data_IF_286757345414
#
_entry.id   IF_286757345414
#
_cell.length_a   1.000
_cell.length_b   1.000
_cell.length_c   1.000
_cell.angle_alpha   90.00
_cell.angle_beta   90.00
_cell.angle_gamma   90.00
#
_symmetry.space_group_name_H-M   'P 1'
#
loop_
_entity.id
_entity.type
_entity.pdbx_description
1 polymer ?
#
# COMPACT_ATOMS: atom_id res chain seq x y z
N UNK A 1 -38.99 36.71 68.50
CA UNK A 1 -37.51 36.60 68.80
C UNK A 1 -37.57 35.42 69.66
N UNK A 2 -37.93 34.48 69.65
CA UNK A 2 -37.64 33.14 70.43
C UNK A 2 -37.78 31.76 69.53
N UNK A 3 -37.60 32.01 68.57
CA UNK A 3 -37.07 31.13 67.32
C UNK A 3 -35.94 30.78 67.24
N UNK A 4 -34.49 31.48 67.31
CA UNK A 4 -33.24 31.36 66.59
C UNK A 4 -32.50 30.59 67.90
N UNK A 5 -33.23 30.21 69.47
CA UNK A 5 -32.48 29.00 70.49
C UNK A 5 -33.07 28.38 70.93
N UNK A 6 -33.34 27.03 69.44
CA UNK A 6 -33.48 26.14 69.77
C UNK A 6 -32.93 25.32 69.05
N UNK A 7 -31.76 25.00 68.13
CA UNK A 7 -30.08 24.77 69.36
C UNK A 7 -30.54 23.39 70.33
N UNK A 8 -29.66 22.79 69.39
CA UNK A 8 -28.73 22.20 70.08
C UNK A 8 -29.29 20.95 70.75
N UNK A 9 -30.47 19.85 70.29
CA UNK A 9 -30.47 18.85 70.61
C UNK A 9 -31.77 17.68 69.59
N UNK A 10 -30.19 17.61 68.56
CA UNK A 10 -30.60 16.43 67.36
C UNK A 10 -28.65 16.83 66.63
N UNK A 11 -28.44 15.92 66.76
CA UNK A 11 -26.90 15.67 66.30
C UNK A 11 -27.13 14.56 65.98
N UNK A 12 -26.80 13.76 65.39
CA UNK A 12 -26.39 12.30 65.17
C UNK A 12 -27.39 12.13 63.58
N UNK A 13 -27.17 12.27 62.48
CA UNK A 13 -27.20 11.35 61.40
C UNK A 13 -27.44 12.71 60.27
N UNK A 14 -25.93 12.41 60.26
CA UNK A 14 -25.68 13.29 58.54
C UNK A 14 -25.55 11.90 57.52
N UNK A 15 -26.24 12.18 56.58
CA UNK A 15 -26.15 11.54 55.70
C UNK A 15 -24.98 11.29 54.70
N UNK A 16 -23.83 10.71 54.88
CA UNK A 16 -22.48 11.23 54.03
C UNK A 16 -22.67 10.84 53.04
N UNK A 17 -21.65 12.42 52.34
CA UNK A 17 -21.75 12.09 51.27
C UNK A 17 -20.39 10.90 50.60
N UNK A 18 -21.43 9.85 49.93
CA UNK A 18 -20.79 8.91 49.30
C UNK A 18 -19.98 9.28 48.73
N UNK A 19 -18.69 9.27 49.00
CA UNK A 19 -17.38 9.16 48.16
C UNK A 19 -17.52 9.61 46.22
N UNK A 20 -16.81 10.95 46.24
CA UNK A 20 -16.69 11.49 45.03
C UNK A 20 -15.24 10.79 44.99
N UNK A 21 -15.22 9.45 45.03
CA UNK A 21 -13.69 8.93 44.23
C UNK A 21 -13.75 7.65 44.07
N UNK A 22 -14.23 7.94 42.86
CA UNK A 22 -14.40 5.95 42.31
C UNK A 22 -13.42 6.19 40.95
N UNK A 23 -11.97 6.32 41.12
CA UNK A 23 -11.16 6.97 40.33
C UNK A 23 -10.48 5.56 40.33
N UNK A 24 -11.52 4.37 40.63
CA UNK A 24 -10.65 2.66 40.28
C UNK A 24 -11.78 1.91 39.51
N UNK A 25 -12.27 2.60 38.31
CA UNK A 25 -12.36 1.34 37.40
C UNK A 25 -11.62 0.74 37.16
N UNK A 26 -11.48 -1.10 37.33
CA UNK A 26 -10.70 -1.78 36.59
C UNK A 26 -11.18 -1.74 35.27
N UNK A 27 -10.93 -1.12 34.72
CA UNK A 27 -10.74 -0.95 32.85
C UNK A 27 -9.64 -2.29 32.96
N UNK A 28 -10.09 -3.20 32.50
CA UNK A 28 -9.13 -4.20 31.19
C UNK A 28 -8.24 -3.40 30.21
N UNK A 29 -7.09 -3.36 30.77
CA UNK A 29 -6.15 -2.51 30.02
C UNK A 29 -6.82 -3.13 28.16
N UNK A 30 -6.25 -2.40 27.37
CA UNK A 30 -6.70 -2.47 26.04
C UNK A 30 -6.47 -3.29 25.67
N UNK A 31 -4.51 -3.84 25.52
CA UNK A 31 -4.53 -4.65 24.99
C UNK A 31 -4.55 -6.53 25.58
N UNK A 32 -5.15 -6.29 26.96
CA UNK A 32 -5.25 -7.31 27.62
C UNK A 32 -7.18 -7.61 26.79
N UNK A 33 -8.07 -6.47 26.20
CA UNK A 33 -9.14 -6.69 25.77
C UNK A 33 -8.61 -7.48 23.90
N UNK A 34 -7.75 -7.07 23.28
CA UNK A 34 -7.26 -7.56 21.88
C UNK A 34 -6.63 -8.65 21.82
N UNK A 35 -6.42 -9.01 22.88
CA UNK A 35 -5.42 -10.45 22.86
C UNK A 35 -5.81 -11.54 21.86
N UNK A 36 -6.98 -12.06 21.78
CA UNK A 36 -7.56 -12.85 21.33
C UNK A 36 -8.46 -12.48 20.18
N UNK A 37 -8.43 -10.95 19.64
CA UNK A 37 -9.26 -10.69 18.79
C UNK A 37 -8.55 -10.71 17.41
N UNK A 38 -9.16 -10.67 16.21
CA UNK A 38 -9.02 -10.70 15.20
C UNK A 38 -8.79 -9.30 14.45
N UNK A 39 -7.52 -9.17 14.12
CA UNK A 39 -7.19 -7.22 14.26
C UNK A 39 -7.65 -7.14 12.81
N UNK A 40 -7.86 -7.92 11.47
CA UNK A 40 -8.63 -8.19 10.61
C UNK A 40 -9.72 -7.90 10.41
N UNK A 41 -10.62 -8.16 11.43
CA UNK A 41 -11.96 -7.83 11.56
C UNK A 41 -12.34 -6.42 11.89
N UNK A 42 -12.65 -5.46 11.66
CA UNK A 42 -12.95 -4.66 11.96
C UNK A 42 -14.73 -4.23 13.17
N UNK A 43 -16.11 -5.16 13.10
CA UNK A 43 -16.61 -5.45 13.65
C UNK A 43 -16.36 -5.79 14.99
N UNK A 44 -15.42 -6.69 14.88
CA UNK A 44 -15.10 -7.47 16.08
C UNK A 44 -14.07 -6.32 17.41
N UNK A 45 -12.95 -5.55 15.78
CA UNK A 45 -12.28 -4.90 16.81
C UNK A 45 -13.25 -3.77 17.53
N UNK A 46 -14.50 -3.45 16.77
CA UNK A 46 -15.06 -2.19 17.54
C UNK A 46 -15.92 -2.60 18.20
N UNK A 47 -16.04 -4.14 18.47
CA UNK A 47 -17.04 -4.56 19.50
C UNK A 47 -16.31 -4.37 21.21
N UNK A 48 -15.09 -4.64 21.27
CA UNK A 48 -14.05 -4.58 22.10
C UNK A 48 -13.83 -3.29 22.79
N UNK A 49 -14.01 -2.48 21.82
CA UNK A 49 -13.45 -1.17 22.18
C UNK A 49 -14.61 0.08 23.25
N UNK A 50 -14.40 0.78 24.27
CA UNK A 50 -15.24 1.50 25.18
C UNK A 50 -15.72 2.42 24.51
N UNK A 51 -16.69 3.09 25.23
CA UNK A 51 -17.36 4.65 24.29
C UNK A 51 -16.49 5.58 24.07
N UNK A 52 -15.60 5.65 25.05
CA UNK A 52 -14.34 6.83 25.13
C UNK A 52 -13.30 6.97 24.20
N UNK A 53 -12.92 5.37 23.78
CA UNK A 53 -11.83 4.74 22.79
C UNK A 53 -12.51 4.92 21.57
N UNK A 54 -13.67 4.77 21.43
CA UNK A 54 -14.82 4.82 20.00
C UNK A 54 -14.66 6.53 19.69
N UNK A 55 -15.09 6.92 20.56
CA UNK A 55 -15.15 8.50 20.07
C UNK A 55 -13.69 8.89 20.30
N UNK A 56 -12.67 8.70 20.61
CA UNK A 56 -11.24 9.26 20.25
C UNK A 56 -11.21 8.73 19.02
N UNK A 57 -11.03 7.53 18.77
CA UNK A 57 -11.23 7.19 17.38
C UNK A 57 -11.67 8.33 16.17
N UNK A 58 -12.94 8.39 16.26
CA UNK A 58 -14.23 9.06 16.03
C UNK A 58 -13.18 10.81 15.68
N UNK A 59 -13.09 11.19 16.69
CA UNK A 59 -12.28 12.72 16.64
C UNK A 59 -10.65 12.84 16.07
N UNK A 60 -9.82 11.52 16.17
CA UNK A 60 -8.68 11.49 15.21
C UNK A 60 -8.78 11.36 13.49
N UNK A 61 -10.47 10.46 13.13
CA UNK A 61 -10.70 10.72 11.70
C UNK A 61 -11.26 11.88 10.99
N UNK A 62 -11.68 12.54 11.98
CA UNK A 62 -12.56 13.93 11.70
C UNK A 62 -11.34 15.08 11.47
N UNK A 63 -10.00 14.77 12.41
CA UNK A 63 -9.05 15.94 12.63
C UNK A 63 -8.49 15.14 11.38
N UNK A 64 -7.45 16.32 11.15
CA UNK A 64 -6.43 16.18 9.89
C UNK A 64 -4.81 15.41 10.59
N UNK A 65 -5.09 14.87 11.55
CA UNK A 65 -4.09 14.07 11.97
C UNK A 65 -3.62 12.56 11.64
N UNK A 66 -4.76 11.71 11.22
CA UNK A 66 -4.62 10.75 10.36
C UNK A 66 -3.42 10.25 9.75
N UNK A 67 -3.50 11.47 9.10
CA UNK A 67 -1.80 10.98 8.00
C UNK A 67 -0.52 10.92 9.23
N UNK A 68 -0.60 11.88 10.04
CA UNK A 68 1.06 11.76 11.10
C UNK A 68 1.02 10.47 11.58
N UNK A 69 -0.17 9.35 11.69
CA UNK A 69 0.31 7.76 12.62
C UNK A 69 -0.02 6.97 11.51
N UNK A 70 -0.31 7.36 10.78
CA UNK A 70 0.28 6.03 9.69
C UNK A 70 1.56 6.06 9.34
N UNK A 71 2.18 5.18 9.32
CA UNK A 71 3.63 4.87 9.70
C UNK A 71 4.33 5.07 8.05
N UNK A 72 4.68 5.80 7.31
CA UNK A 72 5.08 5.98 6.20
C UNK A 72 5.94 4.63 5.92
N UNK A 73 5.48 4.28 4.62
CA UNK A 73 6.08 3.08 4.28
C UNK A 73 7.38 2.91 3.37
N UNK A 74 8.43 2.14 3.45
CA UNK A 74 9.74 2.35 3.08
C UNK A 74 9.79 1.45 1.60
N UNK A 75 9.75 2.04 0.28
CA UNK A 75 9.93 1.26 -0.77
C UNK A 75 11.25 0.34 -0.35
N UNK A 76 11.03 -1.02 -1.14
CA UNK A 76 11.62 -1.93 -1.14
C UNK A 76 13.20 -1.65 -2.06
N UNK A 77 12.64 -0.72 -3.03
CA UNK A 77 13.85 -0.56 -4.28
C UNK A 77 14.92 0.61 -3.36
N UNK A 78 14.89 1.09 -2.62
CA UNK A 78 15.47 2.52 -2.04
C UNK A 78 16.83 2.26 -1.44
N UNK A 79 17.14 0.70 -1.45
CA UNK A 79 18.93 0.20 -1.03
C UNK A 79 19.72 0.61 -2.21
N UNK A 80 20.63 1.01 -2.13
CA UNK A 80 22.00 0.82 -2.45
C UNK A 80 22.73 0.45 -2.33
N UNK A 81 23.71 -0.84 -3.01
CA UNK A 81 24.92 -0.69 -2.36
C UNK A 81 26.19 -0.08 -2.88
N UNK A 82 27.10 1.08 -1.69
CA UNK A 82 28.20 1.51 -2.91
C UNK A 82 29.11 0.65 -2.87
N UNK A 83 29.76 1.00 -3.84
CA UNK A 83 31.42 0.20 -4.48
C UNK A 83 32.21 0.69 -3.67
N UNK A 84 32.32 0.63 -2.00
CA UNK A 84 33.21 0.46 -1.37
C UNK A 84 34.44 0.21 -1.78
N UNK A 85 35.73 0.64 -2.58
CA UNK A 85 36.99 -0.03 -3.31
C UNK A 85 37.64 -1.24 -1.71
N UNK A 86 37.42 -0.78 -0.30
CA UNK A 86 37.60 -1.56 0.69
C UNK A 86 36.70 -1.71 1.41
N UNK A 87 36.75 -3.10 1.83
CA UNK A 87 35.14 -3.24 2.31
C UNK A 87 36.23 -4.38 4.14
N UNK A 88 35.41 -3.90 4.96
CA UNK A 88 35.70 -4.94 6.14
C UNK A 88 35.11 -5.93 6.28
N UNK A 89 35.97 -7.03 6.24
CA UNK A 89 35.60 -8.81 6.27
C UNK A 89 34.87 -8.51 7.31
N UNK A 90 34.98 -8.19 8.92
CA UNK A 90 34.09 -8.50 9.79
C UNK A 90 32.80 -7.98 9.52
N UNK A 91 32.40 -6.73 8.95
CA UNK A 91 31.03 -6.23 9.26
C UNK A 91 29.95 -7.56 8.11
N UNK A 92 28.89 -7.26 9.14
CA UNK A 92 27.97 -8.47 8.29
C UNK A 92 27.37 -8.01 7.07
N UNK A 93 27.23 -8.63 6.79
CA UNK A 93 26.34 -8.20 5.39
C UNK A 93 24.87 -8.36 5.28
N UNK A 94 24.34 -7.03 5.63
CA UNK A 94 22.68 -6.86 5.57
C UNK A 94 22.21 -6.90 4.40
N UNK A 95 22.75 -6.99 2.91
CA UNK A 95 22.38 -6.76 1.80
C UNK A 95 21.44 -7.72 1.47
N UNK A 96 21.71 -9.13 2.13
CA UNK A 96 20.74 -10.72 1.90
C UNK A 96 19.64 -10.24 2.67
N UNK A 97 19.81 -9.67 3.78
CA UNK A 97 18.28 -8.89 4.64
C UNK A 97 17.42 -8.49 3.90
N UNK A 98 18.24 -7.36 3.53
CA UNK A 98 17.22 -5.99 2.22
C UNK A 98 16.90 -6.92 1.40
N UNK A 99 17.14 -7.31 1.03
CA UNK A 99 17.24 -7.98 -0.59
C UNK A 99 16.08 -9.20 0.00
N UNK A 100 15.81 -9.34 1.05
CA UNK A 100 14.86 -10.64 1.22
C UNK A 100 13.42 -9.52 1.43
N UNK A 101 13.29 -8.52 1.57
CA UNK A 101 12.14 -7.60 1.55
C UNK A 101 11.74 -7.10 0.22
N UNK A 102 12.62 -7.59 -1.14
CA UNK A 102 12.16 -7.44 -2.15
C UNK A 102 11.08 -8.73 -2.90
N UNK A 103 9.72 -8.47 -3.61
CA UNK A 103 9.14 -9.14 -4.44
C UNK A 103 9.79 -10.19 -4.42
N UNK A 104 9.51 -11.57 -4.47
CA UNK A 104 9.96 -12.80 -4.87
C UNK A 104 9.53 -12.97 -6.83
N UNK A 105 11.24 -12.97 -7.48
CA UNK A 105 10.86 -13.19 -9.05
C UNK A 105 10.94 -13.97 -9.34
N UNK A 106 9.21 -13.94 -10.41
CA UNK A 106 8.75 -15.15 -10.74
C UNK A 106 9.57 -15.60 -12.16
N UNK A 107 9.05 -17.33 -11.84
CA UNK A 107 9.27 -17.84 -13.37
C UNK A 107 8.72 -17.48 -13.96
N UNK A 108 9.44 -17.33 -15.34
CA UNK A 108 8.33 -16.95 -16.47
C UNK A 108 9.44 -18.67 -17.51
N UNK A 109 8.51 -18.72 -18.69
CA UNK A 109 8.91 -19.25 -20.03
C UNK A 109 10.49 -18.49 -20.28
N UNK A 110 11.00 -19.30 -21.24
CA UNK A 110 12.21 -19.03 -21.86
C UNK A 110 11.91 -17.82 -23.14
N UNK A 111 12.56 -16.86 -23.35
CA UNK A 111 12.14 -15.83 -24.00
C UNK A 111 12.53 -16.58 -25.35
N UNK A 112 13.29 -17.63 -26.08
CA UNK A 112 12.92 -17.86 -27.17
C UNK A 112 11.93 -18.95 -27.23
N UNK A 113 11.34 -19.30 -26.43
CA UNK A 113 10.35 -20.09 -26.67
C UNK A 113 8.29 -19.52 -26.98
N UNK A 114 9.03 -18.06 -26.41
CA UNK A 114 7.76 -16.94 -26.67
C UNK A 114 8.03 -16.63 -27.97
N UNK A 115 9.21 -16.43 -28.60
CA UNK A 115 9.17 -15.29 -29.38
C UNK A 115 10.60 -15.74 -30.66
N UNK A 116 10.57 -15.79 -31.88
CA UNK A 116 12.22 -15.75 -32.81
C UNK A 116 11.90 -14.74 -32.73
N UNK A 117 11.85 -13.57 -32.62
CA UNK A 117 12.07 -12.70 -33.71
C UNK A 117 12.78 -11.61 -32.50
N UNK A 118 13.82 -11.04 -33.31
CA UNK A 118 14.59 -10.06 -32.29
C UNK A 118 13.64 -8.91 -31.62
N UNK A 119 14.19 -9.01 -30.51
CA UNK A 119 13.40 -7.77 -29.67
C UNK A 119 13.99 -6.29 -29.89
N UNK A 120 12.94 -5.89 -29.97
CA UNK A 120 12.86 -4.33 -30.09
C UNK A 120 13.81 -4.02 -28.98
N UNK A 121 14.43 -2.03 -29.61
CA UNK A 121 14.72 -1.44 -28.71
C UNK A 121 14.01 -1.10 -27.35
N UNK A 122 12.84 -0.56 -28.31
CA UNK A 122 11.55 -0.07 -27.22
C UNK A 122 10.99 -0.93 -26.03
N UNK A 123 11.54 -2.34 -25.84
CA UNK A 123 10.80 -3.11 -25.18
C UNK A 123 11.11 -2.57 -23.70
N UNK A 124 13.00 -1.90 -23.74
CA UNK A 124 13.45 -1.88 -22.27
C UNK A 124 12.76 -0.12 -22.25
N UNK A 125 12.28 0.62 -23.01
CA UNK A 125 11.59 1.96 -22.59
C UNK A 125 10.34 1.76 -22.14
N UNK A 126 9.91 0.60 -23.06
CA UNK A 126 7.90 0.39 -22.95
C UNK A 126 8.35 0.10 -21.12
N UNK A 127 9.41 -1.14 -21.00
CA UNK A 127 9.76 -1.29 -19.47
C UNK A 127 10.00 -0.06 -18.20
N UNK A 128 10.80 1.31 -18.53
CA UNK A 128 10.44 2.38 -17.94
C UNK A 128 8.76 3.09 -17.68
N UNK A 129 8.08 3.21 -19.01
CA UNK A 129 6.41 3.31 -18.80
C UNK A 129 5.89 2.93 -18.08
N UNK A 130 6.01 1.03 -17.28
CA UNK A 130 5.61 0.53 -16.44
C UNK A 130 6.50 0.53 -15.21
N UNK A 131 7.77 0.57 -15.32
CA UNK A 131 8.23 1.07 -13.60
C UNK A 131 7.65 2.11 -13.24
N UNK A 132 7.36 3.20 -14.06
CA UNK A 132 7.07 5.20 -13.83
C UNK A 132 5.32 4.73 -13.49
N UNK A 133 4.62 3.92 -13.52
CA UNK A 133 3.34 3.66 -13.26
C UNK A 133 3.46 3.19 -12.18
N UNK A 134 4.09 1.48 -11.92
CA UNK A 134 4.56 0.83 -10.68
C UNK A 134 4.57 1.49 -9.52
N UNK A 135 5.59 2.51 -9.53
CA UNK A 135 6.42 3.37 -8.77
C UNK A 135 5.67 3.96 -7.59
N UNK A 136 4.74 5.04 -8.75
CA UNK A 136 3.73 6.10 -8.70
C UNK A 136 2.48 5.02 -7.69
N UNK A 137 1.70 4.11 -8.56
CA UNK A 137 0.56 3.14 -7.56
C UNK A 137 1.03 2.81 -6.36
N UNK A 138 2.00 2.30 -6.15
CA UNK A 138 2.49 1.68 -5.46
C UNK A 138 2.71 2.52 -3.89
N UNK A 139 3.15 3.65 -4.10
CA UNK A 139 3.77 4.48 -3.08
C UNK A 139 2.11 5.86 -2.71
N UNK A 140 1.24 5.71 -3.60
CA UNK A 140 0.01 6.23 -3.75
C UNK A 140 -0.35 5.92 -2.82
N UNK A 141 -0.51 4.43 -2.70
CA UNK A 141 -0.99 3.61 -1.78
C UNK A 141 -0.24 2.99 -0.14
N UNK A 142 0.63 3.93 -0.53
CA UNK A 142 1.89 3.73 0.97
C UNK A 142 2.08 2.39 0.72
N UNK A 143 2.17 1.72 0.38
CA UNK A 143 2.71 0.24 0.02
C UNK A 143 1.49 -0.76 -0.03
N UNK A 144 0.42 -0.61 0.27
CA UNK A 144 -0.43 -1.38 1.09
C UNK A 144 -1.79 -1.45 -0.60
N UNK A 145 -1.47 -1.92 -1.61
CA UNK A 145 -1.98 -2.06 -2.76
C UNK A 145 -3.23 -2.71 -3.03
N UNK A 146 -5.12 -2.48 -2.77
CA UNK A 146 -5.81 -3.52 -3.01
C UNK A 146 -5.97 -3.60 -4.64
N UNK A 147 -5.67 -4.75 -4.90
CA UNK A 147 -5.45 -5.35 -6.41
C UNK A 147 -6.11 -4.86 -7.74
N UNK A 148 -7.78 -4.51 -7.08
CA UNK A 148 -8.29 -4.05 -8.19
C UNK A 148 -8.32 -2.54 -8.49
N UNK A 149 -8.51 -2.26 -7.48
CA UNK A 149 -7.75 -0.44 -7.50
C UNK A 149 -6.66 -0.38 -8.33
N UNK A 150 -5.35 -1.00 -7.81
CA UNK A 150 -4.26 -0.55 -7.93
C UNK A 150 -4.31 -0.74 -9.71
N UNK A 151 -4.63 -2.23 -9.79
CA UNK A 151 -4.66 -2.16 -11.24
C UNK A 151 -5.51 -1.52 -11.94
N UNK A 152 -6.17 -0.72 -11.80
CA UNK A 152 -7.18 0.24 -12.78
C UNK A 152 -6.68 1.45 -12.61
N UNK A 153 -5.78 2.00 -11.70
CA UNK A 153 -4.71 3.43 -11.22
C UNK A 153 -3.72 2.56 -12.48
N UNK A 154 -2.74 1.85 -12.45
CA UNK A 154 -2.20 1.42 -13.27
C UNK A 154 -2.32 2.03 -14.45
N UNK A 155 -3.86 0.94 -14.93
CA UNK A 155 -4.13 0.81 -16.74
C UNK A 155 -4.60 2.17 -17.11
N UNK A 156 -4.77 3.29 -16.00
CA UNK A 156 -5.46 4.72 -16.18
C UNK A 156 -4.04 5.45 -16.54
N UNK A 157 -3.34 5.24 -16.30
CA UNK A 157 -1.68 6.06 -16.45
C UNK A 157 -0.39 5.54 -16.89
N UNK A 158 -0.27 3.71 -17.35
CA UNK A 158 0.37 3.12 -18.27
C UNK A 158 0.24 3.12 -19.62
N UNK A 159 0.75 3.58 -20.27
CA UNK A 159 0.19 3.89 -21.79
C UNK A 159 0.97 2.34 -22.41
N UNK A 160 1.73 1.98 -22.01
CA UNK A 160 2.62 0.90 -22.63
C UNK A 160 1.88 -0.31 -22.27
N UNK A 161 0.77 -0.67 -21.27
CA UNK A 161 -0.02 -1.64 -20.42
C UNK A 161 -1.48 -1.50 -21.08
N UNK A 162 -1.78 -0.12 -20.99
CA UNK A 162 -3.00 0.15 -21.54
C UNK A 162 -3.09 -0.16 -23.01
N UNK A 163 -2.79 0.71 -23.54
CA UNK A 163 -3.05 1.51 -25.06
C UNK A 163 -1.94 0.45 -26.15
N UNK A 164 -1.03 -0.10 -25.57
CA UNK A 164 0.20 -0.73 -26.35
C UNK A 164 1.02 -0.14 -27.13
N UNK A 165 1.28 1.45 -26.40
CA UNK A 165 2.25 2.43 -27.15
C UNK A 165 3.35 2.28 -26.71
N UNK A 166 4.38 2.28 -27.86
CA UNK A 166 5.70 2.12 -27.99
C UNK A 166 6.85 3.86 -27.35
N UNK A 167 7.60 3.43 -26.96
CA UNK A 167 8.17 4.81 -26.81
C UNK A 167 9.57 4.60 -27.03
N UNK A 168 10.25 5.41 -27.68
CA UNK A 168 12.12 5.11 -27.95
C UNK A 168 13.12 6.26 -27.09
N UNK A 169 12.49 7.03 -26.16
CA UNK A 169 13.09 7.90 -25.09
C UNK A 169 12.86 7.59 -23.83
N UNK A 170 13.97 7.09 -23.45
CA UNK A 170 13.34 6.99 -21.41
C UNK A 170 12.59 8.39 -20.62
N UNK A 171 12.92 9.68 -20.89
CA UNK A 171 12.16 10.64 -20.24
C UNK A 171 10.92 10.56 -21.22
N UNK A 172 10.74 10.53 -22.24
CA UNK A 172 9.29 10.95 -22.88
C UNK A 172 8.26 9.69 -22.50
N UNK A 173 8.74 8.29 -21.98
CA UNK A 173 8.33 7.25 -21.27
C UNK A 173 7.78 7.69 -20.07
N UNK A 174 8.29 8.03 -19.43
CA UNK A 174 8.30 8.71 -17.74
C UNK A 174 7.19 10.09 -17.66
N UNK A 175 7.50 10.85 -18.27
CA UNK A 175 7.02 12.10 -18.75
C UNK A 175 5.35 11.58 -19.26
N UNK A 176 4.91 10.98 -19.85
CA UNK A 176 3.65 9.99 -20.72
C UNK A 176 3.37 9.98 -19.04
N UNK A 177 3.45 8.93 -18.24
CA UNK A 177 2.86 8.84 -16.81
C UNK A 177 2.38 9.84 -16.17
N UNK A 178 3.35 11.05 -15.92
CA UNK A 178 3.13 12.47 -15.41
C UNK A 178 1.94 12.95 -15.76
N UNK A 179 2.06 12.99 -16.88
CA UNK A 179 0.70 14.19 -17.89
C UNK A 179 -0.23 12.92 -17.73
N UNK A 180 -0.57 11.74 -17.78
CA UNK A 180 -1.70 11.02 -17.01
C UNK A 180 -1.95 10.73 -15.87
N UNK A 181 -1.45 10.76 -14.76
CA UNK A 181 -1.92 11.12 -13.53
C UNK A 181 -2.38 12.36 -13.52
N UNK A 182 -1.59 13.83 -13.78
CA UNK A 182 -2.48 15.47 -13.79
C UNK A 182 -3.76 15.18 -14.58
N UNK A 183 -3.68 14.14 -15.82
CA UNK A 183 -5.53 14.23 -16.24
C UNK A 183 -6.09 13.08 -15.94
N UNK A 184 -5.70 11.98 -14.76
CA UNK A 184 -7.01 11.31 -14.42
C UNK A 184 -7.74 12.04 -12.91
N UNK A 185 -8.84 11.63 -13.57
CA UNK A 185 -10.05 11.75 -12.55
C UNK A 185 -9.81 10.42 -11.46
N UNK A 186 -9.29 9.59 -11.23
CA UNK A 186 -9.07 8.71 -10.46
C UNK A 186 -7.46 8.82 -9.37
N UNK A 187 -6.62 9.41 -9.83
CA UNK A 187 -5.46 9.84 -8.78
C UNK A 187 -5.61 11.55 -8.25
N UNK A 188 -5.37 11.46 -7.47
CA UNK A 188 -5.12 12.84 -6.77
C UNK A 188 -3.20 13.27 -7.04
N UNK A 189 -3.04 14.47 -7.65
CA UNK A 189 -1.46 13.83 -7.37
C UNK A 189 -1.05 15.63 -7.66
N UNK A 190 0.48 15.80 -7.31
CA UNK A 190 1.09 16.90 -6.95
C UNK A 190 2.62 17.19 -7.68
N UNK A 191 3.29 18.22 -8.02
CA UNK A 191 4.84 17.81 -8.56
C UNK A 191 5.77 17.20 -7.77
N UNK A 192 5.70 17.33 -6.34
CA UNK A 192 6.30 16.67 -5.38
C UNK A 192 6.19 14.90 -5.78
N UNK A 193 5.00 14.11 -5.67
CA UNK A 193 4.92 12.82 -6.14
C UNK A 193 5.37 12.47 -7.46
N UNK A 194 5.38 13.28 -8.57
CA UNK A 194 5.39 12.86 -9.87
C UNK A 194 7.66 12.72 -9.72
N UNK A 195 7.87 14.22 -9.02
CA UNK A 195 9.34 14.10 -8.60
C UNK A 195 9.77 12.96 -7.83
N UNK A 196 9.14 12.33 -7.10
CA UNK A 196 9.39 10.97 -6.48
C UNK A 196 9.23 9.88 -6.99
N UNK A 197 8.55 9.83 -7.87
CA UNK A 197 7.92 8.80 -8.88
C UNK A 197 9.55 8.68 -9.93
N UNK A 198 9.76 9.93 -10.75
CA UNK A 198 10.67 9.73 -11.87
C UNK A 198 11.99 9.22 -10.53
N UNK A 199 12.56 9.93 -9.64
CA UNK A 199 13.55 9.10 -8.47
C UNK A 199 13.21 7.58 -8.17
N UNK A 200 12.40 7.47 -8.39
CA UNK A 200 12.04 5.76 -8.25
C UNK A 200 12.17 4.72 -9.36
N UNK A 201 11.76 5.65 -10.39
CA UNK A 201 11.48 4.70 -11.38
C UNK A 201 13.03 4.57 -11.72
N UNK A 202 14.47 5.62 -11.69
CA UNK A 202 15.51 5.71 -11.85
C UNK A 202 16.41 5.10 -10.82
N UNK A 203 16.05 4.16 -9.59
CA UNK A 203 16.57 3.55 -8.62
C UNK A 203 16.11 2.10 -9.08
N UNK A 204 14.84 2.01 -9.31
CA UNK A 204 14.16 0.64 -9.80
C UNK A 204 14.85 -0.07 -11.48
N UNK A 205 15.04 1.13 -11.98
CA UNK A 205 16.07 0.54 -12.96
C UNK A 205 17.73 0.27 -13.09
N UNK A 206 18.27 1.17 -12.23
CA UNK A 206 19.43 1.11 -11.83
C UNK A 206 19.40 -0.45 -10.92
N UNK A 207 18.92 -0.74 -9.83
CA UNK A 207 18.73 -2.13 -9.43
C UNK A 207 20.00 -1.42 -8.37
N UNK A 208 20.16 -2.88 -7.11
CA UNK A 208 20.52 -2.42 -6.00
C UNK A 208 22.05 -2.00 -6.43
N UNK A 209 22.64 -2.55 -7.29
CA UNK A 209 24.32 -2.21 -7.47
C UNK A 209 24.54 -2.55 -9.08
N UNK A 210 25.81 -2.63 -9.90
CA UNK A 210 26.02 -2.43 -11.02
C UNK A 210 26.00 -4.41 -11.47
N UNK A 211 26.26 -4.79 -10.50
CA UNK A 211 26.25 -6.56 -10.97
C UNK A 211 25.06 -6.87 -11.16
N UNK A 212 23.98 -6.61 -9.85
CA UNK A 212 22.52 -7.10 -10.19
C UNK A 212 21.70 -5.77 -10.96
N UNK A 213 21.62 -5.12 -11.35
CA UNK A 213 20.83 -3.70 -11.80
C UNK A 213 19.72 -4.10 -12.47
N UNK A 214 19.68 -5.22 -12.89
CA UNK A 214 18.25 -5.93 -13.66
C UNK A 214 17.33 -6.30 -12.11
N UNK A 215 17.53 -6.55 -10.91
CA UNK A 215 17.39 -7.27 -9.55
C UNK A 215 15.93 -6.24 -9.20
N UNK A 216 15.85 -5.19 -9.62
CA UNK A 216 14.46 -4.27 -8.94
C UNK A 216 13.41 -4.27 -9.96
N UNK A 217 14.33 -4.06 -11.10
CA UNK A 217 13.28 -4.23 -12.22
C UNK A 217 12.68 -5.57 -12.44
N UNK A 218 12.92 -6.51 -12.28
CA UNK A 218 12.49 -7.56 -12.14
C UNK A 218 12.08 -8.42 -11.31
N UNK A 219 12.07 -8.13 -10.05
CA UNK A 219 11.03 -8.05 -8.50
C UNK A 219 9.90 -7.14 -9.19
N UNK A 220 10.28 -5.61 -9.13
CA UNK A 220 8.96 -5.06 -9.58
C UNK A 220 7.84 -5.71 -10.67
N UNK A 221 8.26 -6.16 -11.95
CA UNK A 221 7.26 -6.69 -12.79
C UNK A 221 7.39 -8.00 -12.09
N UNK A 222 7.50 -8.61 -11.23
CA UNK A 222 6.72 -10.07 -10.83
C UNK A 222 5.81 -9.81 -9.73
N UNK A 223 5.89 -8.39 -8.87
CA UNK A 223 4.96 -8.32 -8.03
C UNK A 223 3.86 -7.55 -8.79
N UNK A 224 3.93 -6.78 -9.67
CA UNK A 224 2.75 -5.87 -11.06
C UNK A 224 2.19 -7.40 -11.68
N UNK A 225 2.72 -8.71 -11.82
CA UNK A 225 2.17 -9.95 -12.13
C UNK A 225 1.47 -10.14 -10.87
N UNK A 226 1.54 -10.40 -9.85
CA UNK A 226 0.87 -10.43 -8.91
C UNK A 226 -0.46 -10.24 -8.49
N UNK A 227 -0.22 -9.01 -8.48
CA UNK A 227 -1.09 -7.63 -8.34
C UNK A 227 -2.26 -7.64 -9.24
N UNK A 228 -2.00 -7.86 -10.39
CA UNK A 228 -2.54 -8.09 -11.48
C UNK A 228 -3.62 -9.39 -11.44
N UNK A 229 -2.52 -10.74 -11.01
CA UNK A 229 -3.25 -12.10 -11.20
C UNK A 229 -4.68 -11.85 -10.24
N UNK A 230 -4.32 -11.50 -8.98
CA UNK A 230 -5.04 -10.91 -7.60
C UNK A 230 -6.12 -10.48 -7.86
N UNK A 231 -5.78 -8.97 -8.62
CA UNK A 231 -7.32 -8.47 -9.46
C UNK A 231 -7.99 -9.14 -10.06
N UNK A 232 -7.73 -10.28 -11.55
CA UNK A 232 -8.30 -10.70 -11.86
C UNK A 232 -8.93 -12.14 -11.18
N UNK A 233 -8.51 -12.74 -9.97
CA UNK A 233 -9.25 -13.46 -9.12
C UNK A 233 -10.30 -13.11 -8.35
N UNK A 234 -9.90 -11.76 -7.85
CA UNK A 234 -10.90 -10.90 -6.87
C UNK A 234 -12.64 -11.01 -7.75
N UNK A 235 -11.75 -10.00 -8.89
CA UNK A 235 -12.98 -9.38 -9.97
C UNK A 235 -14.14 -10.66 -10.14
N UNK A 236 -13.69 -11.92 -10.20
CA UNK A 236 -14.37 -13.07 -10.23
C UNK A 236 -15.52 -13.55 -9.16
N UNK A 237 -14.68 -13.23 -7.96
CA UNK A 237 -15.46 -13.46 -6.31
C UNK A 237 -16.85 -12.37 -6.31
N UNK A 238 -18.14 -13.05 -6.47
CA UNK A 238 -18.42 -11.74 -5.70
C UNK A 238 -18.80 -11.99 -4.71
N UNK A 239 -18.60 -10.99 -3.86
CA UNK A 239 -18.72 -10.62 -2.85
C UNK A 239 -19.93 -10.83 -1.64
N UNK A 240 -20.16 -12.09 -0.61
CA UNK A 240 -20.94 -12.10 -0.07
C UNK A 240 -21.17 -11.19 1.34
N UNK A 241 -22.51 -10.70 0.71
CA UNK A 241 -22.19 -9.69 1.80
C UNK A 241 -22.69 -10.23 3.35
N UNK A 242 -21.66 -10.06 4.01
CA UNK A 242 -20.99 -10.19 5.20
C UNK A 242 -22.33 -9.09 6.49
N UNK A 243 -22.57 -9.88 7.48
CA UNK A 243 -23.52 -9.46 8.12
C UNK A 243 -22.97 -8.28 8.90
N UNK A 244 -22.98 -7.00 8.62
CA UNK A 244 -22.87 -5.47 8.85
C UNK A 244 -22.82 -5.24 10.47
N UNK A 245 -21.94 -5.71 11.05
CA UNK A 245 -22.04 -4.67 12.38
C UNK A 245 -22.14 -3.34 12.58
N UNK A 246 -21.98 -3.02 13.73
CA UNK A 246 -22.22 -1.85 14.12
C UNK A 246 -21.05 -0.78 13.29
N UNK A 247 -19.83 -1.63 13.04
CA UNK A 247 -18.55 -1.04 12.59
C UNK A 247 -19.10 -0.37 10.87
N UNK A 248 -18.94 -1.71 10.61
CA UNK A 248 -19.20 -1.59 8.91
C UNK A 248 -20.53 -0.73 8.21
N UNK A 249 -21.26 -0.54 9.65
CA UNK A 249 -22.75 0.27 9.04
C UNK A 249 -22.46 1.68 9.13
N UNK A 250 -21.10 2.16 10.17
CA UNK A 250 -21.25 3.24 10.49
C UNK A 250 -19.72 4.05 9.98
N UNK A 251 -19.09 2.64 9.17
CA UNK A 251 -17.61 3.01 8.08
C UNK A 251 -18.09 1.85 7.46
N UNK A 252 -18.34 1.92 6.29
CA UNK A 252 -18.86 1.71 5.22
C UNK A 252 -17.58 0.91 4.42
N UNK A 253 -17.54 -0.69 4.58
CA UNK A 253 -15.70 -0.74 4.08
C UNK A 253 -15.58 -0.10 2.52
N UNK A 254 -14.28 0.09 1.98
CA UNK A 254 -14.18 0.69 0.71
C UNK A 254 -14.84 -0.18 -0.36
N UNK A 255 -15.77 0.12 -1.54
CA UNK A 255 -16.24 -0.67 -2.45
C UNK A 255 -15.94 -0.38 -3.78
N UNK A 256 -15.76 -1.12 -4.53
CA UNK A 256 -14.76 -0.96 -5.99
C UNK A 256 -15.96 -0.10 -6.95
N UNK A 257 -16.88 0.63 -6.37
CA UNK A 257 -18.45 0.23 -7.09
C UNK A 257 -17.92 1.90 -8.00
N UNK A 258 -17.56 2.25 -7.78
CA UNK A 258 -17.48 3.96 -8.22
C UNK A 258 -16.27 3.67 -9.53
N UNK A 259 -15.13 2.56 -9.14
CA UNK A 259 -14.23 2.66 -9.87
C UNK A 259 -14.71 2.01 -11.56
N UNK A 260 -14.07 1.96 -12.63
CA UNK A 260 -14.63 1.56 -13.95
C UNK A 260 -13.90 0.11 -13.79
N UNK A 261 -15.22 -0.66 -14.45
CA UNK A 261 -15.02 -1.97 -14.88
C UNK A 261 -14.02 -2.42 -15.21
N UNK A 262 -13.34 -3.81 -14.68
CA UNK A 262 -12.02 -4.09 -15.14
C UNK A 262 -12.51 -5.02 -16.38
N UNK A 263 -11.79 -4.80 -17.50
CA UNK A 263 -11.78 -5.70 -18.73
C UNK A 263 -10.81 -7.07 -18.02
N UNK A 264 -11.41 -7.94 -17.87
CA UNK A 264 -10.58 -9.48 -17.68
C UNK A 264 -10.14 -9.85 -18.59
N UNK A 265 -9.98 -9.38 -20.30
CA UNK A 265 -9.34 -9.90 -21.54
C UNK A 265 -8.29 -8.93 -21.62
N UNK A 266 -8.48 -7.65 -21.17
CA UNK A 266 -7.38 -6.77 -21.29
C UNK A 266 -6.15 -6.84 -20.00
N UNK A 267 -6.54 -7.52 -19.06
CA UNK A 267 -6.04 -7.74 -17.84
C UNK A 267 -5.02 -9.12 -17.91
N UNK A 268 -5.69 -10.66 -18.91
CA UNK A 268 -4.85 -11.36 -18.95
C UNK A 268 -4.22 -11.15 -19.81
N UNK A 269 -4.04 -10.16 -20.96
CA UNK A 269 -3.32 -9.69 -22.00
C UNK A 269 -1.95 -8.93 -21.44
N UNK A 270 -2.09 -8.34 -20.57
CA UNK A 270 -1.27 -7.47 -19.62
C UNK A 270 -1.00 -8.57 -18.94
N UNK A 271 -0.96 -9.32 -18.12
CA UNK A 271 -0.25 -10.01 -17.33
C UNK A 271 0.73 -11.01 -18.26
N UNK A 272 0.33 -11.48 -19.53
CA UNK A 272 1.34 -11.94 -20.54
C UNK A 272 2.39 -10.97 -20.96
N UNK A 273 2.03 -10.06 -21.32
CA UNK A 273 3.09 -8.42 -21.64
C UNK A 273 3.98 -8.71 -20.41
N UNK A 274 3.76 -8.70 -19.22
CA UNK A 274 4.52 -8.49 -17.92
C UNK A 274 5.86 -9.78 -18.12
N UNK A 275 4.92 -10.77 -18.09
CA UNK A 275 6.08 -12.19 -18.55
C UNK A 275 6.68 -11.95 -19.68
N UNK A 276 5.89 -11.55 -20.90
CA UNK A 276 7.19 -11.41 -21.93
C UNK A 276 8.86 -10.50 -21.50
N UNK A 277 8.58 -9.41 -20.63
CA UNK A 277 9.02 -8.39 -20.24
C UNK A 277 10.17 -9.12 -19.55
N UNK A 278 9.70 -9.92 -18.59
CA UNK A 278 10.30 -10.25 -17.30
C UNK A 278 11.07 -11.56 -17.88
N UNK A 279 10.83 -12.20 -18.86
CA UNK A 279 10.99 -12.75 -19.75
C UNK A 279 12.52 -12.60 -20.93
N UNK A 280 12.14 -11.82 -21.42
CA UNK A 280 13.00 -10.48 -22.42
C UNK A 280 14.49 -9.99 -20.92
N UNK A 281 14.36 -9.51 -20.02
CA UNK A 281 15.44 -8.90 -19.20
C UNK A 281 16.28 -10.55 -18.62
N UNK A 282 15.55 -11.93 -18.40
CA UNK A 282 16.46 -12.99 -18.19
C UNK A 282 17.59 -13.44 -19.69
N UNK A 283 17.08 -12.60 -20.60
CA UNK A 283 18.31 -13.20 -21.77
C UNK A 283 19.36 -11.74 -21.42
N UNK A 284 19.28 -10.40 -20.76
CA UNK A 284 20.10 -9.71 -21.01
C UNK A 284 21.26 -10.00 -19.11
N UNK A 285 21.15 -10.70 -18.39
CA UNK A 285 21.91 -10.65 -17.47
C UNK A 285 23.31 -11.74 -18.22
N UNK A 286 23.70 -11.31 -18.92
CA UNK A 286 25.07 -11.82 -20.19
C UNK A 286 26.16 -11.08 -19.85
#
# INVERSE_FOLDING_TARGET
>A
MMEILNRMQNEDLEPEEENLDSDDDNEIDLPTRLQNINLDDADSLWSALTNDERNEFQSLLNGSTVGDIVPHWEPWWTYRKEKKLVEDLQQPNNEEEILNKCPIIKVVPKFSSLTNIKPAPSIRVNIINVLSAYSFVVRYFNGEVEPVEAVTCILNICDSLNSNSNFDEPDLAVEAVSQKCLQSDLIETDEESLEIMRHDTFLLYQGPNEENSLFYTKSALSDLIDIFSNAKSKSKIKTEARSKGDFSRKFPEHDNSHLPSLDLSKVKKCIKKLEFYLSFLNTCDK
#
